data_IF_990360895682
#
_entry.id   IF_990360895682
#
_cell.length_a   1.000
_cell.length_b   1.000
_cell.length_c   1.000
_cell.angle_alpha   90.00
_cell.angle_beta   90.00
_cell.angle_gamma   90.00
#
_symmetry.space_group_name_H-M   'P 1'
#
loop_
_entity.id
_entity.type
_entity.pdbx_description
1 polymer ?
#
# COMPACT_ATOMS: atom_id res chain seq x y z
N UNK A 1 -40.81 0.62 -3.61
CA UNK A 1 -41.75 1.97 -3.16
C UNK A 1 -41.14 2.56 -1.87
N UNK A 2 -41.53 4.00 -1.68
CA UNK A 2 -40.58 4.75 -0.74
C UNK A 2 -40.36 4.23 0.68
N UNK A 3 -40.75 3.67 1.25
CA UNK A 3 -40.90 2.95 2.75
C UNK A 3 -39.51 2.56 3.63
N UNK A 4 -38.57 2.42 2.92
CA UNK A 4 -37.50 2.29 3.57
C UNK A 4 -36.63 2.20 4.19
N UNK A 5 -37.29 4.24 4.32
CA UNK A 5 -36.30 5.07 4.76
C UNK A 5 -37.09 6.40 4.97
N UNK A 6 -36.58 6.02 6.76
CA UNK A 6 -37.69 6.95 7.70
C UNK A 6 -38.73 7.07 7.93
N UNK A 7 -39.72 5.93 8.66
CA UNK A 7 -40.52 5.84 9.42
C UNK A 7 -40.40 4.89 10.51
N UNK A 8 -41.15 5.62 11.34
CA UNK A 8 -41.47 4.83 13.23
C UNK A 8 -42.03 3.65 12.76
N UNK A 9 -42.76 2.93 12.10
CA UNK A 9 -43.74 1.80 11.94
C UNK A 9 -43.38 1.52 10.28
N UNK A 10 -43.59 -0.14 10.35
CA UNK A 10 -43.44 -0.89 9.41
C UNK A 10 -45.24 -1.75 9.41
N UNK A 11 -45.13 -1.79 7.78
CA UNK A 11 -46.13 -2.47 7.37
C UNK A 11 -46.61 -4.01 7.65
N UNK A 12 -46.61 -5.36 8.63
CA UNK A 12 -46.74 -6.97 8.45
C UNK A 12 -47.79 -7.39 8.31
N UNK A 13 -47.40 -8.24 6.72
CA UNK A 13 -48.85 -8.69 6.51
C UNK A 13 -49.27 -9.78 7.75
N UNK A 14 -50.60 -9.69 8.28
CA UNK A 14 -50.57 -10.71 8.92
C UNK A 14 -51.82 -11.95 8.12
N UNK A 15 -52.41 -11.56 7.37
CA UNK A 15 -53.21 -12.41 6.44
C UNK A 15 -52.75 -12.11 4.83
N UNK A 16 -52.87 -13.05 3.69
CA UNK A 16 -53.12 -12.42 2.54
C UNK A 16 -53.55 -11.32 2.27
N UNK A 17 -53.12 -10.02 1.99
CA UNK A 17 -54.07 -9.00 1.39
C UNK A 17 -54.53 -8.09 2.73
N UNK A 18 -53.77 -8.40 4.27
CA UNK A 18 -54.18 -7.73 5.38
C UNK A 18 -53.10 -7.31 5.95
N UNK A 19 -52.66 -5.88 6.10
CA UNK A 19 -51.80 -5.69 6.55
C UNK A 19 -51.72 -4.55 8.40
N UNK A 20 -50.89 -5.02 9.14
CA UNK A 20 -51.13 -4.06 10.47
C UNK A 20 -49.86 -3.29 10.72
N UNK A 21 -49.83 -2.69 10.89
CA UNK A 21 -48.98 -1.08 11.39
C UNK A 21 -48.42 -1.57 12.43
N UNK A 22 -47.33 -1.95 12.72
CA UNK A 22 -46.29 -1.96 13.58
C UNK A 22 -45.26 -1.26 13.77
N UNK A 23 -44.77 -0.66 15.26
CA UNK A 23 -43.54 0.41 15.18
C UNK A 23 -42.25 -0.35 15.22
N UNK A 24 -41.54 0.28 14.36
CA UNK A 24 -39.93 -0.39 14.29
C UNK A 24 -39.59 0.12 15.34
N UNK A 25 -38.73 -0.68 16.11
CA UNK A 25 -37.80 -0.43 17.68
C UNK A 25 -37.00 0.68 17.32
N UNK A 26 -37.34 1.57 17.62
CA UNK A 26 -35.57 2.79 17.58
C UNK A 26 -34.60 2.68 17.88
N UNK A 27 -33.88 3.11 17.30
CA UNK A 27 -32.11 3.12 18.46
C UNK A 27 -32.25 2.89 19.17
N UNK A 28 -32.89 3.97 19.68
CA UNK A 28 -32.28 4.33 21.48
C UNK A 28 -33.27 3.54 22.69
N UNK A 29 -34.61 2.69 21.79
CA UNK A 29 -35.17 1.93 22.53
C UNK A 29 -34.06 0.42 22.62
N UNK A 30 -33.59 -0.23 21.33
CA UNK A 30 -32.54 -0.77 21.29
C UNK A 30 -30.89 -0.77 22.05
N UNK A 31 -30.58 0.33 22.09
CA UNK A 31 -29.66 0.65 22.76
C UNK A 31 -30.12 1.10 24.26
N UNK A 32 -30.99 0.99 24.99
CA UNK A 32 -31.51 0.84 25.98
C UNK A 32 -31.71 -0.30 26.49
N UNK A 33 -32.28 -1.38 25.73
CA UNK A 33 -32.10 -2.83 25.76
C UNK A 33 -31.15 -3.12 26.14
N UNK A 34 -29.96 -3.04 25.07
CA UNK A 34 -28.39 -3.35 25.35
C UNK A 34 -27.64 -2.84 26.64
N UNK A 35 -28.26 -1.44 27.37
CA UNK A 35 -28.16 -1.31 28.31
C UNK A 35 -28.86 -1.51 29.68
N UNK A 36 -29.45 -2.36 29.78
CA UNK A 36 -30.09 -3.35 30.93
C UNK A 36 -28.95 -3.87 31.61
N UNK A 37 -29.04 -2.72 32.40
CA UNK A 37 -27.74 -3.58 34.03
C UNK A 37 -28.87 -4.44 34.83
N UNK A 38 -28.07 -5.64 34.77
CA UNK A 38 -29.25 -6.50 35.93
C UNK A 38 -28.11 -6.63 36.92
N UNK A 39 -28.71 -7.30 38.19
CA UNK A 39 -28.02 -7.78 39.37
C UNK A 39 -27.20 -8.66 39.36
N UNK A 40 -27.48 -9.86 38.20
CA UNK A 40 -26.76 -10.88 38.11
C UNK A 40 -26.71 -11.16 36.71
N UNK A 41 -25.11 -10.80 36.58
CA UNK A 41 -25.12 -11.19 35.14
C UNK A 41 -24.88 -12.83 34.22
N UNK A 42 -25.65 -12.68 32.97
CA UNK A 42 -25.86 -14.10 32.72
C UNK A 42 -23.77 -14.75 32.13
N UNK A 43 -23.47 -13.89 31.46
CA UNK A 43 -21.79 -14.45 31.40
C UNK A 43 -21.50 -13.66 32.62
N UNK A 44 -20.88 -14.90 33.06
CA UNK A 44 -19.72 -14.30 34.47
C UNK A 44 -18.48 -14.04 34.25
N UNK A 45 -18.13 -14.70 32.93
CA UNK A 45 -16.84 -14.27 32.72
C UNK A 45 -16.57 -14.88 31.47
N UNK A 46 -15.79 -14.02 30.64
CA UNK A 46 -15.41 -14.39 29.31
C UNK A 46 -13.99 -14.61 29.12
N UNK A 47 -13.20 -15.57 29.05
CA UNK A 47 -11.79 -15.61 28.98
C UNK A 47 -11.25 -16.57 27.94
N UNK A 48 -10.16 -15.64 27.12
CA UNK A 48 -9.29 -16.46 25.58
C UNK A 48 -7.91 -16.86 26.12
N UNK A 49 -7.84 -18.29 25.47
CA UNK A 49 -6.41 -18.59 25.96
C UNK A 49 -5.99 -19.45 24.27
N UNK A 50 -4.43 -18.89 23.99
CA UNK A 50 -4.12 -19.23 22.64
C UNK A 50 -3.16 -20.43 22.73
N UNK A 51 -3.47 -21.52 22.08
CA UNK A 51 -2.45 -23.19 21.76
C UNK A 51 -1.21 -22.54 20.56
N UNK A 52 -0.34 -22.22 20.63
CA UNK A 52 0.82 -22.27 20.15
C UNK A 52 1.05 -23.28 19.15
N UNK A 53 0.74 -23.83 19.70
CA UNK A 53 0.91 -25.81 18.73
C UNK A 53 -0.08 -25.70 17.66
N UNK A 54 -1.23 -25.28 17.73
CA UNK A 54 -2.01 -25.22 16.89
C UNK A 54 -2.60 -24.04 16.26
N UNK A 55 -2.48 -22.74 16.34
CA UNK A 55 -2.45 -21.93 16.41
C UNK A 55 -3.77 -21.30 16.44
N UNK A 56 -4.95 -21.88 17.28
CA UNK A 56 -5.73 -21.42 17.51
C UNK A 56 -6.16 -20.91 18.82
N UNK A 57 -7.30 -20.02 18.87
CA UNK A 57 -7.87 -19.36 19.99
C UNK A 57 -8.99 -20.03 20.85
N UNK A 58 -9.01 -20.82 21.99
CA UNK A 58 -10.13 -20.95 22.86
C UNK A 58 -11.13 -19.97 23.29
N UNK A 59 -12.47 -19.39 23.31
CA UNK A 59 -12.54 -18.44 24.45
C UNK A 59 -13.78 -19.49 25.17
N UNK A 60 -13.91 -19.23 25.94
CA UNK A 60 -14.55 -19.94 27.37
C UNK A 60 -15.61 -18.78 27.94
N UNK A 61 -16.70 -19.31 27.43
CA UNK A 61 -17.67 -17.85 28.95
C UNK A 61 -18.32 -19.09 29.92
N UNK A 62 -18.50 -18.51 30.83
CA UNK A 62 -18.91 -19.40 32.07
C UNK A 62 -20.18 -18.34 32.52
N UNK A 63 -21.49 -19.29 32.06
CA UNK A 63 -23.00 -18.71 32.29
C UNK A 63 -23.17 -19.05 33.35
N UNK A 64 -24.61 -18.31 33.74
CA UNK A 64 -24.91 -18.52 35.16
C UNK A 64 -25.85 -19.62 34.79
N UNK A 65 -26.54 -19.78 35.69
CA UNK A 65 -27.32 -21.26 36.30
C UNK A 65 -28.70 -21.11 35.01
N UNK A 66 -29.63 -20.32 35.25
CA UNK A 66 -30.88 -19.66 34.36
C UNK A 66 -30.86 -19.94 32.76
N UNK A 67 -29.11 -19.72 32.40
CA UNK A 67 -29.10 -19.82 30.42
C UNK A 67 -29.54 -21.07 30.33
N UNK A 68 -30.49 -21.11 29.54
CA UNK A 68 -30.67 -22.36 29.23
C UNK A 68 -31.19 -22.48 27.45
N UNK A 69 -30.56 -21.46 26.75
CA UNK A 69 -30.29 -21.92 25.50
C UNK A 69 -29.22 -21.79 24.95
N UNK A 70 -29.29 -21.82 23.32
CA UNK A 70 -27.80 -21.25 22.77
C UNK A 70 -27.20 -20.40 23.30
N UNK A 71 -25.64 -20.09 23.66
CA UNK A 71 -25.12 -18.78 23.49
C UNK A 71 -24.50 -18.65 22.23
N UNK A 72 -24.59 -17.71 21.69
CA UNK A 72 -24.03 -17.44 20.36
C UNK A 72 -22.73 -16.22 20.95
N UNK A 73 -21.42 -16.79 20.33
CA UNK A 73 -20.14 -16.44 20.40
C UNK A 73 -19.84 -15.78 18.68
N UNK A 74 -19.49 -14.53 18.89
CA UNK A 74 -19.28 -13.99 17.29
C UNK A 74 -18.73 -13.08 17.09
N UNK A 75 -17.96 -13.04 16.37
CA UNK A 75 -16.38 -12.84 15.87
C UNK A 75 -16.66 -11.46 15.16
N UNK A 76 -16.02 -10.24 15.76
CA UNK A 76 -16.31 -8.95 15.30
C UNK A 76 -15.79 -8.47 14.04
N UNK A 77 -14.54 -8.83 13.33
CA UNK A 77 -13.43 -8.07 12.30
C UNK A 77 -13.98 -9.32 10.89
N UNK A 78 -13.64 -8.58 9.78
CA UNK A 78 -14.44 -9.22 8.45
C UNK A 78 -13.18 -10.53 8.41
N UNK A 79 -12.56 -10.73 9.07
CA UNK A 79 -11.44 -11.59 8.81
C UNK A 79 -11.22 -12.89 10.15
N UNK A 80 -11.57 -14.27 10.03
CA UNK A 80 -11.77 -14.85 10.76
C UNK A 80 -12.83 -15.65 10.84
N UNK A 81 -12.93 -16.89 11.38
CA UNK A 81 -14.39 -17.87 11.66
C UNK A 81 -14.52 -18.77 12.93
N UNK A 82 -15.33 -19.01 13.39
CA UNK A 82 -16.05 -19.81 14.35
C UNK A 82 -15.30 -21.31 13.41
N UNK A 83 -14.47 -21.60 14.56
CA UNK A 83 -14.19 -23.33 14.13
C UNK A 83 -15.37 -24.58 14.60
N UNK A 84 -15.94 -24.04 15.52
CA UNK A 84 -16.79 -24.83 16.39
C UNK A 84 -17.33 -24.51 17.29
N UNK A 85 -18.76 -24.54 17.84
CA UNK A 85 -19.15 -24.25 19.00
C UNK A 85 -19.31 -25.42 19.81
N UNK A 86 -18.78 -25.49 21.47
CA UNK A 86 -19.73 -26.56 22.03
C UNK A 86 -20.94 -26.28 22.70
N UNK A 87 -21.81 -26.92 23.21
CA UNK A 87 -22.72 -27.21 23.58
C UNK A 87 -22.63 -26.85 25.27
N UNK A 88 -23.24 -26.07 25.93
CA UNK A 88 -23.30 -25.95 27.16
C UNK A 88 -23.09 -27.28 27.99
N UNK A 89 -21.99 -27.33 28.55
CA UNK A 89 -21.57 -28.70 29.66
C UNK A 89 -22.48 -28.00 30.99
N UNK A 90 -23.84 -29.01 31.08
CA UNK A 90 -24.49 -29.15 32.51
C UNK A 90 -24.24 -29.66 33.38
N UNK A 91 -23.09 -30.20 33.86
CA UNK A 91 -22.52 -31.66 34.58
C UNK A 91 -22.07 -30.77 36.41
N UNK A 92 -21.48 -29.72 36.56
CA UNK A 92 -21.30 -28.97 37.61
C UNK A 92 -21.30 -26.99 37.26
N UNK A 93 -20.87 -26.74 36.06
CA UNK A 93 -20.50 -25.21 35.47
C UNK A 93 -21.15 -25.09 34.06
N UNK A 94 -22.44 -24.47 34.29
CA UNK A 94 -22.37 -24.12 32.75
C UNK A 94 -21.55 -23.08 31.99
N UNK A 95 -20.50 -24.43 31.09
CA UNK A 95 -19.74 -23.37 30.45
C UNK A 95 -19.71 -23.58 29.13
N UNK A 96 -19.50 -22.55 27.94
CA UNK A 96 -19.94 -22.17 26.81
C UNK A 96 -18.49 -21.83 25.58
N UNK A 97 -17.84 -23.01 24.94
CA UNK A 97 -16.71 -22.63 24.72
C UNK A 97 -16.50 -22.85 23.15
N UNK A 98 -16.11 -21.60 22.48
CA UNK A 98 -15.86 -21.89 20.96
C UNK A 98 -14.42 -21.59 20.78
N UNK A 99 -14.29 -22.63 19.57
CA UNK A 99 -12.64 -22.10 18.47
C UNK A 99 -12.55 -21.48 17.95
N UNK A 100 -11.92 -20.55 17.87
CA UNK A 100 -11.69 -19.53 17.03
C UNK A 100 -10.30 -19.73 15.64
N UNK A 101 -10.54 -19.53 14.56
CA UNK A 101 -8.87 -19.37 13.72
C UNK A 101 -9.03 -17.95 12.81
N UNK A 102 -8.06 -17.78 13.13
CA UNK A 102 -7.32 -16.40 11.91
C UNK A 102 -7.23 -17.29 10.62
N UNK A 103 -7.73 -17.07 9.78
CA UNK A 103 -7.50 -17.31 8.14
C UNK A 103 -6.77 -18.09 7.94
N UNK A 104 -6.73 -19.65 7.60
CA UNK A 104 -5.45 -20.03 6.70
C UNK A 104 -4.46 -19.28 5.51
N UNK A 105 -5.04 -18.33 4.93
CA UNK A 105 -4.27 -17.48 3.72
C UNK A 105 -4.18 -16.28 4.06
N UNK A 106 -4.33 -15.03 4.79
CA UNK A 106 -4.19 -13.88 5.00
C UNK A 106 -3.34 -13.55 6.76
N UNK A 107 -2.15 -13.65 6.56
CA UNK A 107 -1.58 -12.78 7.99
C UNK A 107 -3.08 -11.72 8.68
N UNK A 108 -3.35 -12.36 10.04
CA UNK A 108 -3.87 -11.32 10.39
C UNK A 108 -3.03 -10.45 11.41
N UNK A 109 -3.57 -9.51 11.70
CA UNK A 109 -2.61 -8.35 12.38
C UNK A 109 -4.23 -7.14 12.68
N UNK A 110 -3.78 -7.47 14.24
CA UNK A 110 -4.69 -6.32 14.77
C UNK A 110 -5.70 -7.27 16.03
N UNK A 111 -6.12 -6.61 16.91
CA UNK A 111 -7.14 -7.38 18.16
C UNK A 111 -8.25 -7.55 17.34
N UNK A 112 -9.38 -8.73 17.73
CA UNK A 112 -10.42 -9.10 17.53
C UNK A 112 -11.20 -9.00 18.50
N UNK A 113 -12.14 -8.28 18.56
CA UNK A 113 -13.55 -8.95 19.61
C UNK A 113 -14.31 -9.84 19.53
N UNK A 114 -14.07 -10.36 20.13
CA UNK A 114 -15.17 -12.17 20.50
C UNK A 114 -16.10 -11.73 21.48
N UNK A 115 -17.42 -11.38 21.33
CA UNK A 115 -18.66 -11.40 22.12
C UNK A 115 -19.30 -12.67 22.20
N UNK A 116 -19.91 -12.59 23.44
CA UNK A 116 -20.68 -13.99 23.94
C UNK A 116 -21.89 -13.28 24.26
N UNK A 117 -22.92 -13.90 23.67
CA UNK A 117 -23.93 -13.60 23.73
C UNK A 117 -24.83 -15.19 24.83
N UNK A 118 -25.85 -14.84 25.92
CA UNK A 118 -26.39 -15.24 26.38
C UNK A 118 -28.10 -15.17 26.50
N UNK A 119 -28.63 -15.89 26.53
CA UNK A 119 -30.22 -15.76 26.85
C UNK A 119 -30.43 -16.62 28.10
N UNK A 120 -31.12 -15.92 28.95
CA UNK A 120 -31.94 -17.07 29.97
C UNK A 120 -33.19 -17.32 29.85
N UNK A 121 -34.20 -18.02 30.22
CA UNK A 121 -35.04 -18.96 29.75
C UNK A 121 -36.18 -17.93 30.09
N UNK A 122 -36.45 -17.07 30.97
CA UNK A 122 -36.89 -15.74 31.08
C UNK A 122 -37.32 -14.82 29.56
N UNK A 123 -36.15 -14.98 28.70
CA UNK A 123 -35.77 -13.81 27.85
C UNK A 123 -34.98 -12.76 28.23
N UNK A 124 -34.04 -12.80 29.21
CA UNK A 124 -33.15 -12.09 29.38
C UNK A 124 -32.18 -12.22 28.71
N UNK A 125 -31.41 -11.10 28.29
CA UNK A 125 -30.10 -10.92 27.13
C UNK A 125 -29.21 -10.08 28.22
N UNK A 126 -28.16 -11.26 28.23
CA UNK A 126 -26.86 -10.48 28.67
C UNK A 126 -25.45 -10.90 27.38
N UNK A 127 -24.56 -10.29 27.80
CA UNK A 127 -23.35 -10.10 27.33
C UNK A 127 -22.08 -9.89 27.39
N UNK A 128 -20.91 -10.49 27.18
CA UNK A 128 -19.61 -9.87 27.85
C UNK A 128 -18.61 -10.37 26.40
N UNK A 129 -17.51 -9.51 26.42
CA UNK A 129 -16.87 -9.27 25.46
C UNK A 129 -14.82 -9.58 25.75
N UNK A 130 -14.64 -10.17 24.80
CA UNK A 130 -12.72 -10.32 24.93
C UNK A 130 -12.36 -9.78 24.18
N UNK A 131 -11.27 -9.03 23.90
CA UNK A 131 -10.00 -8.84 22.85
C UNK A 131 -9.31 -9.71 22.77
N UNK A 132 -9.19 -10.11 21.93
CA UNK A 132 -8.11 -11.30 21.68
C UNK A 132 -6.65 -10.65 20.92
N UNK A 133 -5.81 -10.68 20.78
CA UNK A 133 -4.69 -10.20 19.91
C UNK A 133 -4.20 -11.47 18.73
N UNK A 134 -4.71 -11.97 17.70
CA UNK A 134 -4.52 -13.09 17.17
C UNK A 134 -2.93 -12.93 16.25
N UNK A 135 -1.78 -13.47 17.16
CA UNK A 135 -0.71 -13.94 16.29
C UNK A 135 -0.50 -14.83 15.54
N UNK A 136 -0.78 -14.73 14.17
CA UNK A 136 -0.56 -15.51 13.11
C UNK A 136 0.70 -15.47 12.85
N UNK A 137 1.13 -17.01 12.17
CA UNK A 137 2.24 -17.24 11.70
C UNK A 137 2.70 -16.16 10.84
N UNK A 138 3.55 -15.00 11.11
CA UNK A 138 4.11 -14.00 10.47
C UNK A 138 4.64 -14.62 9.36
N UNK A 139 4.48 -13.65 8.15
CA UNK A 139 4.60 -13.98 6.86
C UNK A 139 6.30 -13.30 6.79
N UNK A 140 7.26 -13.89 6.57
CA UNK A 140 8.37 -13.22 5.89
C UNK A 140 8.99 -11.96 6.75
N UNK A 141 10.19 -12.03 6.83
CA UNK A 141 11.14 -10.40 7.19
C UNK A 141 10.55 -8.88 6.93
N UNK A 142 9.03 -8.98 6.71
CA UNK A 142 8.92 -7.47 5.91
C UNK A 142 9.90 -6.68 6.83
N UNK A 143 10.29 -5.33 6.20
CA UNK A 143 11.22 -3.88 6.33
C UNK A 143 10.60 -3.13 5.29
N UNK A 144 11.08 -2.09 6.48
CA UNK A 144 11.39 -0.53 5.96
C UNK A 144 12.70 -0.12 6.00
N UNK A 145 12.92 0.02 5.00
CA UNK A 145 14.38 1.06 4.55
C UNK A 145 14.11 2.56 4.49
N UNK A 146 14.32 3.15 4.93
CA UNK A 146 14.09 5.21 4.86
C UNK A 146 15.62 5.60 3.81
N UNK A 147 15.14 5.84 3.07
CA UNK A 147 16.01 6.37 1.94
C UNK A 147 16.40 7.66 1.64
N UNK A 148 15.41 8.71 1.72
CA UNK A 148 15.59 10.00 2.16
C UNK A 148 14.60 10.84 2.79
N UNK A 149 14.49 11.95 3.23
CA UNK A 149 14.14 12.71 3.99
C UNK A 149 14.60 14.13 4.42
N UNK A 150 13.90 14.95 3.80
CA UNK A 150 14.41 16.18 3.48
C UNK A 150 13.68 17.03 4.71
N UNK A 151 14.15 18.30 4.77
CA UNK A 151 13.84 19.42 6.11
C UNK A 151 13.08 20.77 5.06
N UNK A 152 12.41 20.75 4.76
CA UNK A 152 12.11 21.67 3.92
C UNK A 152 11.49 22.96 4.81
N UNK A 153 12.31 24.06 4.44
CA UNK A 153 11.69 25.55 5.33
C UNK A 153 10.57 25.84 5.05
N UNK A 154 10.05 25.83 3.46
CA UNK A 154 8.35 25.86 3.06
C UNK A 154 7.67 24.66 1.98
N UNK A 155 7.05 23.91 2.83
CA UNK A 155 6.10 23.75 1.70
C UNK A 155 6.39 22.28 0.87
N UNK A 156 7.76 21.94 0.52
CA UNK A 156 7.93 20.83 -0.35
C UNK A 156 9.16 19.84 0.16
N UNK A 157 9.10 19.61 1.42
CA UNK A 157 9.76 18.11 1.96
C UNK A 157 9.09 17.03 1.66
N UNK A 158 10.06 16.30 1.54
CA UNK A 158 9.81 14.55 0.80
C UNK A 158 10.60 13.77 1.92
N UNK A 159 9.71 12.26 1.55
CA UNK A 159 10.29 11.47 2.21
C UNK A 159 10.27 10.14 1.08
N UNK A 160 11.31 9.55 1.24
CA UNK A 160 11.50 8.21 0.25
C UNK A 160 11.55 6.71 1.38
N UNK A 161 11.52 5.92 0.52
CA UNK A 161 11.99 4.67 1.17
C UNK A 161 11.96 3.52 0.45
N UNK A 162 11.98 1.86 0.97
CA UNK A 162 11.71 1.35 0.28
C UNK A 162 10.99 0.12 1.20
N UNK A 163 9.98 -0.93 0.58
CA UNK A 163 9.44 -1.82 1.45
C UNK A 163 9.57 -3.16 0.89
N UNK A 164 10.24 -4.10 1.52
CA UNK A 164 10.38 -5.26 1.18
C UNK A 164 9.83 -6.37 2.00
N UNK A 165 9.45 -7.40 1.19
CA UNK A 165 8.79 -8.90 1.64
C UNK A 165 7.15 -8.73 1.77
N UNK A 166 6.81 -7.65 1.36
CA UNK A 166 5.37 -7.23 1.98
C UNK A 166 4.82 -7.42 0.93
N UNK A 167 3.11 -7.96 1.09
CA UNK A 167 1.81 -7.66 0.16
C UNK A 167 1.05 -6.52 0.47
N UNK A 168 1.23 -6.10 -0.83
CA UNK A 168 0.88 -4.45 -0.60
C UNK A 168 -0.64 -4.51 -0.75
N UNK A 169 -1.62 -5.83 -1.57
CA UNK A 169 -2.84 -6.15 -1.35
C UNK A 169 -3.33 -5.73 -0.31
N UNK A 170 -2.51 -6.37 1.04
CA UNK A 170 -2.59 -6.95 2.15
C UNK A 170 -2.35 -5.88 3.05
N UNK A 171 -1.66 -5.14 2.75
CA UNK A 171 -0.90 -4.13 3.90
C UNK A 171 -0.88 -2.93 3.07
N UNK A 172 -0.59 -1.78 3.63
CA UNK A 172 -0.41 -0.31 3.82
C UNK A 172 0.74 0.16 4.41
N UNK A 173 1.56 1.32 3.87
CA UNK A 173 2.30 1.67 4.41
C UNK A 173 1.44 3.34 5.16
N UNK A 174 1.98 3.48 6.42
CA UNK A 174 1.84 4.87 7.00
C UNK A 174 2.73 5.68 7.47
N UNK A 175 3.15 7.19 7.13
CA UNK A 175 4.00 7.78 7.50
C UNK A 175 3.15 8.79 8.57
N UNK A 176 4.12 9.04 9.56
CA UNK A 176 3.60 10.39 10.49
C UNK A 176 5.22 11.27 10.72
N UNK A 177 4.93 12.24 10.93
CA UNK A 177 6.17 12.67 11.72
C UNK A 177 6.01 13.17 12.81
N UNK A 178 6.92 12.64 14.09
CA UNK A 178 6.70 12.67 15.36
C UNK A 178 7.57 13.76 15.52
N UNK A 179 6.80 15.16 16.47
CA UNK A 179 7.25 16.32 16.92
C UNK A 179 7.69 16.39 18.06
N UNK A 180 8.48 17.03 19.21
CA UNK A 180 8.63 17.49 20.03
C UNK A 180 7.01 18.39 20.69
N UNK A 181 6.50 18.75 19.92
CA UNK A 181 4.68 18.81 20.22
C UNK A 181 4.32 18.26 20.33
N UNK A 182 2.98 18.21 21.03
CA UNK A 182 1.80 17.49 21.39
C UNK A 182 1.19 16.35 20.04
N UNK A 183 1.60 16.54 18.93
CA UNK A 183 0.92 16.23 18.27
C UNK A 183 1.82 15.44 17.66
N UNK A 184 1.42 14.15 16.33
CA UNK A 184 2.30 13.32 15.52
C UNK A 184 0.85 13.42 14.30
N UNK A 185 1.43 13.98 13.41
CA UNK A 185 0.53 14.38 11.91
C UNK A 185 1.00 13.85 10.86
N UNK A 186 -0.60 12.87 9.97
CA UNK A 186 -0.47 13.25 8.72
C UNK A 186 -0.76 14.41 8.29
N UNK A 187 0.12 15.26 8.05
CA UNK A 187 -0.66 16.30 6.58
C UNK A 187 -1.39 15.77 5.72
N UNK A 188 -2.56 16.82 5.03
CA UNK A 188 -3.18 16.18 4.02
C UNK A 188 -2.72 15.42 3.02
N UNK A 189 -1.06 16.09 2.45
CA UNK A 189 -0.52 15.58 1.49
C UNK A 189 0.68 14.36 1.83
N UNK A 190 0.65 14.12 3.14
CA UNK A 190 1.75 12.49 4.00
C UNK A 190 0.53 11.58 3.78
N UNK A 191 -0.50 11.92 3.48
CA UNK A 191 -1.89 10.46 3.15
C UNK A 191 -1.49 10.01 1.51
N UNK A 192 -0.72 11.03 0.49
CA UNK A 192 -0.74 10.76 -0.91
C UNK A 192 0.36 9.90 -0.67
N UNK A 193 0.65 8.83 -0.21
CA UNK A 193 1.88 8.01 -0.26
C UNK A 193 1.31 7.52 -1.85
N UNK A 194 2.58 7.55 -2.71
CA UNK A 194 2.65 6.65 -3.99
C UNK A 194 4.09 5.24 -3.37
N UNK A 195 3.28 4.35 -3.89
CA UNK A 195 4.75 3.19 -3.82
C UNK A 195 4.38 2.01 -4.99
N UNK A 196 5.41 2.35 -5.67
CA UNK A 196 4.99 0.93 -6.59
C UNK A 196 5.35 -0.32 -6.12
N UNK A 197 5.35 -1.15 -7.55
CA UNK A 197 5.27 -2.68 -7.60
C UNK A 197 6.49 -3.43 -6.99
N UNK A 198 7.84 -2.63 -7.10
CA UNK A 198 8.98 -2.59 -6.54
C UNK A 198 8.97 -2.64 -5.24
N UNK A 199 7.75 -1.84 -4.36
CA UNK A 199 8.03 -1.58 -3.42
C UNK A 199 9.00 -0.30 -2.73
N UNK A 200 9.21 0.49 -3.98
CA UNK A 200 10.04 1.97 -4.04
C UNK A 200 8.25 2.47 -3.51
N UNK A 201 8.53 3.86 -2.49
CA UNK A 201 7.80 4.71 -1.80
C UNK A 201 8.04 5.67 -1.80
N UNK A 202 7.36 7.08 -1.86
CA UNK A 202 7.72 8.35 -1.58
C UNK A 202 6.08 9.02 -1.07
N UNK A 203 6.00 10.33 -0.29
CA UNK A 203 5.25 11.46 0.40
C UNK A 203 5.73 12.46 -0.09
N UNK A 204 4.68 13.59 0.04
CA UNK A 204 5.65 14.70 0.77
C UNK A 204 5.27 14.27 2.14
N UNK A 205 6.32 15.54 2.95
CA UNK A 205 6.27 15.75 4.23
C UNK A 205 5.60 17.17 4.70
N UNK A 206 5.53 17.73 5.45
CA UNK A 206 5.10 18.96 6.24
C UNK A 206 6.34 19.16 7.22
N UNK A 207 6.67 20.71 7.50
CA UNK A 207 7.59 21.43 7.70
C UNK A 207 8.12 20.47 9.06
N UNK A 208 8.92 20.56 9.48
CA UNK A 208 9.15 19.05 10.75
C UNK A 208 9.55 20.07 11.73
N UNK A 209 9.85 21.34 12.02
CA UNK A 209 10.95 21.79 13.23
C UNK A 209 11.71 20.74 14.13
N UNK A 210 12.54 19.91 13.76
CA UNK A 210 13.65 18.75 14.46
C UNK A 210 12.53 17.83 14.34
N UNK A 211 11.57 16.90 13.83
CA UNK A 211 10.50 16.02 13.77
C UNK A 211 11.21 14.76 13.45
N UNK A 212 11.17 14.00 13.74
CA UNK A 212 11.30 12.30 13.67
C UNK A 212 10.18 11.83 12.46
N UNK A 213 11.08 11.08 11.82
CA UNK A 213 9.76 10.40 10.46
C UNK A 213 9.39 9.20 11.06
N UNK A 214 8.32 8.87 11.39
CA UNK A 214 7.99 7.29 11.77
C UNK A 214 6.85 6.40 10.30
N UNK A 215 7.37 5.20 10.25
CA UNK A 215 7.01 4.89 8.99
C UNK A 215 6.25 3.27 9.62
N UNK A 216 5.22 3.36 9.20
CA UNK A 216 4.42 1.71 9.71
C UNK A 216 4.20 1.03 8.94
N UNK A 217 4.11 -0.57 8.35
CA UNK A 217 3.74 -1.18 7.90
C UNK A 217 2.21 -1.75 8.41
N UNK A 218 1.43 -1.50 8.41
CA UNK A 218 0.12 -1.37 8.74
C UNK A 218 -1.04 -2.57 7.92
N UNK A 219 -2.38 -3.85 8.52
CA UNK A 219 -3.38 -3.75 7.62
C UNK A 219 -3.85 -2.98 6.77
N UNK A 220 -4.03 -3.26 5.43
CA UNK A 220 -4.70 -2.38 4.72
C UNK A 220 -6.26 -1.76 5.27
N UNK A 221 -6.61 -2.25 6.40
CA UNK A 221 -7.95 -2.44 6.76
C UNK A 221 -7.65 -1.52 7.97
N UNK A 222 -6.31 -1.26 8.04
CA UNK A 222 -6.37 -0.37 9.22
C UNK A 222 -6.90 0.93 9.18
N UNK A 223 -7.39 1.74 10.39
CA UNK A 223 -8.15 2.98 10.02
C UNK A 223 -6.73 3.85 10.94
N UNK A 224 -6.02 4.86 9.95
CA UNK A 224 -5.33 5.59 11.16
C UNK A 224 -5.62 7.00 11.58
N UNK A 225 -5.37 7.68 12.91
CA UNK A 225 -5.58 8.58 13.43
C UNK A 225 -5.50 9.40 12.55
N UNK A 226 -6.37 10.76 12.03
CA UNK A 226 -5.88 11.92 11.83
C UNK A 226 -5.06 12.71 12.28
N UNK A 227 -4.72 12.83 13.42
CA UNK A 227 -3.83 13.03 14.55
C UNK A 227 -3.66 12.17 15.57
N UNK A 228 -2.58 11.60 15.55
CA UNK A 228 -1.86 10.49 16.61
C UNK A 228 -1.31 11.29 18.08
N UNK A 229 -1.79 10.79 18.97
CA UNK A 229 -1.46 11.20 20.59
C UNK A 229 0.22 11.28 20.15
N UNK A 230 0.16 12.18 21.60
CA UNK A 230 1.85 11.97 21.91
C UNK A 230 2.18 10.44 22.19
N UNK A 231 3.29 9.79 21.77
CA UNK A 231 3.61 8.28 22.40
C UNK A 231 2.51 7.39 21.59
N UNK A 232 1.59 7.65 20.80
CA UNK A 232 0.66 6.81 20.08
C UNK A 232 1.35 5.96 19.28
N UNK A 233 0.80 5.08 18.87
CA UNK A 233 1.76 3.83 17.95
C UNK A 233 0.66 2.91 17.42
N UNK A 234 0.28 2.05 16.17
CA UNK A 234 -0.12 1.11 15.81
C UNK A 234 -0.31 -0.31 16.72
N UNK A 235 -1.58 -0.80 17.22
CA UNK A 235 -1.65 -1.90 18.11
C UNK A 235 -1.07 -3.03 17.13
N UNK A 236 -0.81 -2.78 16.25
CA UNK A 236 -0.28 -4.09 15.12
C UNK A 236 -0.15 -3.39 13.76
N UNK A 237 1.46 -3.77 13.32
CA UNK A 237 2.01 -3.38 12.24
C UNK A 237 3.15 -4.79 12.26
N UNK A 238 3.64 -4.67 11.07
CA UNK A 238 4.53 -6.01 10.18
C UNK A 238 6.35 -5.28 10.53
N UNK A 239 6.06 -4.31 10.21
CA UNK A 239 7.51 -3.59 10.44
C UNK A 239 7.21 -2.01 10.71
N UNK A 240 8.43 -1.66 11.47
CA UNK A 240 8.70 -0.05 11.88
C UNK A 240 9.86 0.61 11.23
N UNK A 241 10.17 1.50 11.02
CA UNK A 241 11.39 2.57 10.80
C UNK A 241 11.06 3.77 10.83
N UNK A 242 11.98 4.33 11.72
CA UNK A 242 12.31 6.12 11.84
C UNK A 242 13.48 6.58 11.36
N UNK A 243 13.53 7.34 11.02
CA UNK A 243 14.83 8.59 10.69
C UNK A 243 14.60 10.12 11.66
N UNK A 244 15.21 10.04 12.42
CA UNK A 244 15.32 11.68 12.86
C UNK A 244 16.31 12.40 12.15
N UNK A 245 16.66 12.38 11.24
CA UNK A 245 18.01 13.61 10.69
C UNK A 245 17.58 13.13 9.34
N UNK A 246 17.42 14.85 8.71
CA UNK A 246 17.45 14.84 7.52
C UNK A 246 18.51 14.55 6.79
N UNK A 247 18.55 13.79 5.72
CA UNK A 247 19.36 13.42 4.82
C UNK A 247 19.60 13.94 3.32
N UNK A 248 18.74 14.06 2.98
CA UNK A 248 18.32 15.27 1.53
C UNK A 248 17.88 16.53 1.91
N UNK A 249 18.81 17.24 1.88
CA UNK A 249 18.86 18.77 1.97
C UNK A 249 18.12 20.04 1.07
N UNK A 250 18.91 19.44 0.11
CA UNK A 250 18.18 20.04 -1.46
C UNK A 250 16.79 19.63 -1.94
N UNK A 251 16.47 18.63 -1.03
CA UNK A 251 15.02 17.88 -1.06
C UNK A 251 14.67 17.41 -2.83
N UNK A 252 15.83 16.62 -3.44
CA UNK A 252 15.64 15.85 -4.57
C UNK A 252 15.38 14.52 -4.71
N UNK A 253 15.38 13.90 -3.66
CA UNK A 253 15.40 12.57 -3.50
C UNK A 253 16.44 11.92 -3.54
N UNK A 254 17.83 12.00 -3.19
CA UNK A 254 19.11 11.71 -3.26
C UNK A 254 19.40 11.39 -2.10
N UNK A 255 20.05 11.33 -1.40
CA UNK A 255 20.69 11.18 -0.05
C UNK A 255 22.25 12.05 -0.31
N UNK A 256 22.26 12.90 0.88
CA UNK A 256 23.21 13.82 1.03
C UNK A 256 24.81 13.00 1.22
N UNK A 257 24.87 11.82 2.00
CA UNK A 257 25.85 11.23 1.99
C UNK A 257 26.26 10.52 1.13
N UNK A 258 25.38 9.85 -0.02
CA UNK A 258 25.49 9.45 -1.40
C UNK A 258 26.08 10.67 -2.25
N UNK A 259 25.22 12.27 -2.36
CA UNK A 259 26.16 12.90 -3.23
C UNK A 259 27.77 13.13 -2.55
N UNK A 260 27.87 13.11 -1.77
CA UNK A 260 28.89 13.94 -0.82
C UNK A 260 30.29 12.54 -1.21
N UNK A 261 29.78 11.17 -1.20
CA UNK A 261 30.73 10.11 -1.37
C UNK A 261 31.00 9.90 -2.83
N UNK A 262 30.67 10.75 -3.49
CA UNK A 262 30.64 10.76 -5.28
C UNK A 262 31.51 11.78 -5.55
N UNK A 263 30.79 12.77 -5.40
CA UNK A 263 31.04 14.50 -5.65
C UNK A 263 31.68 15.26 -5.13
N UNK A 264 31.56 15.26 -3.41
CA UNK A 264 32.44 16.02 -1.93
C UNK A 264 31.64 16.93 -1.97
N UNK A 265 29.97 17.27 -2.57
CA UNK A 265 29.57 18.62 -2.47
C UNK A 265 27.98 18.38 -2.85
N UNK A 266 27.14 18.51 -1.92
CA UNK A 266 25.44 18.08 -1.80
C UNK A 266 24.84 19.23 -3.27
N UNK A 267 23.93 18.45 -3.74
CA UNK A 267 23.18 19.46 -5.06
C UNK A 267 24.44 19.92 -6.33
N UNK A 268 25.12 19.45 -6.31
CA UNK A 268 26.20 19.12 -7.46
C UNK A 268 25.32 18.67 -8.92
N UNK A 269 24.93 17.63 -8.79
CA UNK A 269 24.28 17.15 -9.80
C UNK A 269 22.88 16.64 -9.21
N UNK A 270 21.54 17.17 -9.53
CA UNK A 270 20.32 16.71 -9.25
C UNK A 270 19.92 15.59 -9.53
N UNK A 271 18.75 14.82 -9.10
CA UNK A 271 17.89 13.76 -9.54
C UNK A 271 17.60 13.40 -10.92
N UNK A 272 17.96 14.62 -11.76
CA UNK A 272 17.85 14.50 -13.18
C UNK A 272 18.90 14.57 -14.41
N UNK A 273 20.21 14.62 -13.74
CA UNK A 273 21.48 14.85 -14.14
C UNK A 273 21.89 13.58 -14.04
N UNK A 274 22.77 13.63 -15.30
CA UNK A 274 22.89 12.02 -15.97
C UNK A 274 24.89 12.61 -16.16
N UNK A 275 25.38 12.42 -15.68
CA UNK A 275 27.29 13.47 -14.94
C UNK A 275 28.20 12.97 -15.90
N UNK A 276 27.76 11.14 -16.22
CA UNK A 276 28.64 9.96 -17.12
C UNK A 276 28.35 10.08 -18.88
N UNK A 277 26.84 10.41 -18.76
CA UNK A 277 26.45 10.36 -19.95
C UNK A 277 25.81 9.00 -20.96
N UNK A 278 25.25 8.45 -19.98
CA UNK A 278 25.15 7.14 -19.85
C UNK A 278 23.50 6.66 -20.33
N UNK A 279 22.64 7.41 -20.43
CA UNK A 279 21.44 7.51 -20.66
C UNK A 279 20.57 7.21 -18.95
N UNK A 280 20.75 7.18 -17.94
CA UNK A 280 20.66 6.91 -16.91
C UNK A 280 20.66 8.03 -16.14
N UNK A 281 19.41 8.72 -15.39
CA UNK A 281 19.59 9.80 -14.49
C UNK A 281 19.80 9.10 -13.10
N UNK A 282 20.73 9.97 -12.10
CA UNK A 282 20.92 9.73 -11.09
C UNK A 282 20.22 9.07 -10.06
N UNK A 283 18.64 9.21 -10.01
CA UNK A 283 18.00 8.95 -9.46
C UNK A 283 17.92 6.91 -9.63
N UNK A 284 17.68 6.87 -11.20
CA UNK A 284 17.44 5.45 -11.60
C UNK A 284 18.63 4.57 -11.13
N UNK A 285 20.01 5.57 -11.31
CA UNK A 285 20.94 4.71 -10.98
C UNK A 285 21.31 4.62 -9.06
N UNK A 286 20.93 5.39 -8.58
CA UNK A 286 21.08 5.50 -7.13
C UNK A 286 19.89 4.20 -6.20
N UNK A 287 18.77 4.12 -7.56
CA UNK A 287 17.59 2.89 -6.74
C UNK A 287 17.91 1.89 -7.41
N UNK A 288 18.56 1.61 -8.74
CA UNK A 288 19.33 0.91 -9.22
C UNK A 288 20.57 -0.07 -8.61
N UNK A 289 21.49 0.92 -7.54
CA UNK A 289 22.43 0.45 -7.28
C UNK A 289 23.43 0.47 -8.08
N UNK A 290 23.68 1.41 -9.04
CA UNK A 290 24.77 1.48 -10.06
C UNK A 290 25.13 3.36 -9.65
N UNK A 291 26.13 3.11 -10.75
CA UNK A 291 27.18 4.47 -10.91
C UNK A 291 27.11 5.37 -11.73
N UNK A 292 26.62 6.37 -10.72
CA UNK A 292 26.60 7.90 -11.71
C UNK A 292 27.81 8.67 -12.16
N UNK A 293 29.13 8.22 -11.98
CA UNK A 293 30.03 8.84 -12.24
C UNK A 293 30.62 7.60 -13.63
N UNK A 294 30.29 6.76 -14.15
CA UNK A 294 30.60 5.83 -15.10
C UNK A 294 29.70 4.75 -15.58
N UNK A 295 29.66 5.11 -16.98
CA UNK A 295 28.87 4.52 -17.57
C UNK A 295 28.63 2.93 -17.13
N UNK A 296 27.36 2.10 -17.40
CA UNK A 296 27.37 1.03 -17.00
C UNK A 296 27.10 0.08 -17.52
N UNK A 297 28.14 -1.28 -17.68
CA UNK A 297 28.08 -2.03 -18.89
C UNK A 297 28.17 -3.55 -18.47
N UNK A 298 27.31 -3.92 -17.56
CA UNK A 298 27.24 -5.29 -16.96
C UNK A 298 27.87 -6.25 -17.91
N UNK A 299 27.50 -6.86 -18.64
CA UNK A 299 28.58 -7.67 -19.61
C UNK A 299 29.65 -7.33 -20.53
N UNK A 300 30.13 -6.21 -20.23
CA UNK A 300 31.52 -5.72 -20.60
C UNK A 300 31.76 -5.62 -22.56
N UNK A 301 30.72 -5.17 -23.22
CA UNK A 301 30.92 -5.55 -24.52
C UNK A 301 30.74 -4.21 -25.10
N UNK A 302 30.69 -3.46 -24.02
CA UNK A 302 30.60 -1.73 -24.71
C UNK A 302 29.61 -1.07 -25.04
N UNK A 303 28.56 -1.74 -25.12
CA UNK A 303 27.28 -0.98 -24.65
C UNK A 303 26.74 -0.61 -23.61
N UNK A 304 25.76 0.56 -23.34
CA UNK A 304 25.44 1.14 -22.07
C UNK A 304 24.62 0.02 -22.06
N UNK A 305 24.26 -0.47 -20.67
CA UNK A 305 23.16 -1.08 -20.30
C UNK A 305 21.74 -0.95 -20.34
N UNK A 306 21.81 0.77 -19.76
CA UNK A 306 20.74 1.71 -20.75
C UNK A 306 20.20 1.68 -21.69
N UNK A 307 20.99 1.97 -22.52
CA UNK A 307 20.60 1.61 -24.18
C UNK A 307 20.42 0.29 -24.74
N UNK A 308 21.07 -0.30 -23.93
CA UNK A 308 20.21 -2.09 -24.76
C UNK A 308 18.88 -2.28 -24.02
N UNK A 309 18.79 -2.06 -22.51
CA UNK A 309 17.04 -2.06 -22.06
C UNK A 309 16.33 -1.07 -22.45
N UNK A 310 16.79 0.17 -23.12
CA UNK A 310 15.49 1.43 -23.69
C UNK A 310 15.35 0.56 -24.98
N UNK A 311 16.07 -0.07 -25.94
CA UNK A 311 15.70 -0.75 -26.98
C UNK A 311 15.19 -2.22 -27.37
N UNK A 312 16.24 -2.87 -26.60
CA UNK A 312 16.02 -4.38 -26.79
C UNK A 312 15.43 -4.83 -25.36
N UNK A 313 15.46 -4.70 -24.51
CA UNK A 313 14.94 -4.76 -23.27
C UNK A 313 15.94 -5.75 -22.13
N UNK A 314 17.07 -6.34 -23.04
CA UNK A 314 17.73 -7.19 -22.69
C UNK A 314 19.48 -7.04 -23.14
N UNK A 315 20.41 -7.57 -22.21
CA UNK A 315 21.93 -7.47 -22.53
C UNK A 315 22.51 -8.90 -23.31
N UNK A 316 21.51 -8.76 -24.68
CA UNK A 316 21.59 -9.97 -25.35
C UNK A 316 22.50 -9.34 -26.65
N UNK A 317 21.80 -7.92 -26.98
CA UNK A 317 22.35 -7.30 -28.47
C UNK A 317 23.72 -7.45 -28.38
N UNK A 318 24.77 -7.44 -29.37
CA UNK A 318 25.98 -7.17 -29.18
C UNK A 318 26.29 -6.27 -29.92
N UNK A 319 27.59 -5.40 -29.50
CA UNK A 319 28.18 -3.87 -30.61
C UNK A 319 27.84 -4.27 -31.76
N UNK A 320 28.14 -5.25 -32.46
CA UNK A 320 28.63 -5.39 -33.73
C UNK A 320 26.76 -5.81 -34.36
N UNK A 321 25.94 -5.82 -33.72
CA UNK A 321 24.65 -6.34 -33.98
C UNK A 321 23.89 -5.38 -35.03
N UNK A 322 23.15 -5.58 -36.30
CA UNK A 322 22.15 -4.52 -37.02
C UNK A 322 21.07 -5.01 -37.15
N UNK A 323 20.35 -4.76 -36.14
CA UNK A 323 19.32 -5.19 -35.69
C UNK A 323 18.02 -4.88 -36.53
N UNK A 324 18.18 -3.40 -37.57
CA UNK A 324 17.27 -3.21 -38.11
C UNK A 324 17.50 -2.75 -39.49
N UNK A 325 18.92 -3.12 -39.88
CA UNK A 325 19.41 -3.55 -41.14
C UNK A 325 19.51 -2.52 -42.28
N UNK A 326 19.94 -1.28 -41.00
CA UNK A 326 20.31 0.31 -42.33
C UNK A 326 22.20 0.25 -42.29
N UNK A 327 22.95 -0.85 -41.84
CA UNK A 327 24.19 -0.66 -41.95
C UNK A 327 25.08 -0.09 -40.92
N UNK A 328 24.63 0.24 -40.33
CA UNK A 328 25.24 0.74 -38.79
C UNK A 328 24.88 -0.30 -37.56
N UNK A 329 25.88 -0.60 -36.85
CA UNK A 329 25.87 -1.67 -35.86
C UNK A 329 25.47 -0.96 -34.52
N UNK A 330 25.18 -1.50 -33.32
CA UNK A 330 24.67 -0.97 -32.14
C UNK A 330 25.79 -0.05 -31.57
N UNK A 331 26.63 -0.39 -31.65
CA UNK A 331 27.88 0.58 -31.07
C UNK A 331 28.39 1.97 -31.91
N UNK A 332 27.99 1.76 -33.01
CA UNK A 332 27.98 2.90 -34.35
C UNK A 332 26.57 3.93 -33.70
N UNK A 333 26.01 3.16 -33.53
CA UNK A 333 24.41 3.65 -33.29
C UNK A 333 24.07 4.44 -31.84
N UNK A 334 25.03 3.45 -30.90
CA UNK A 334 24.94 4.59 -28.93
C UNK A 334 25.90 5.31 -29.27
N UNK A 335 27.12 5.51 -30.31
CA UNK A 335 27.81 6.89 -30.13
C UNK A 335 27.64 8.05 -30.79
N UNK A 336 26.00 8.10 -31.59
CA UNK A 336 25.30 8.68 -32.47
C UNK A 336 24.07 8.80 -32.11
N UNK A 337 23.96 8.91 -30.78
CA UNK A 337 22.35 8.49 -30.71
C UNK A 337 21.28 8.27 -31.28
N UNK A 338 21.55 7.13 -32.50
CA UNK A 338 20.46 6.52 -32.79
C UNK A 338 20.22 5.80 -32.59
N UNK A 339 18.94 5.27 -33.04
CA UNK A 339 17.74 4.24 -32.64
C UNK A 339 17.97 2.88 -33.34
N UNK A 340 18.88 1.72 -32.65
CA UNK A 340 18.98 0.69 -33.41
C UNK A 340 17.69 -0.59 -33.67
N UNK A 341 16.76 0.09 -33.29
CA UNK A 341 15.47 -0.68 -34.05
C UNK A 341 15.00 0.47 -34.89
N UNK A 342 15.34 1.07 -35.84
CA UNK A 342 15.44 1.81 -36.67
C UNK A 342 15.62 2.62 -38.04
N UNK A 343 15.94 1.51 -38.96
CA UNK A 343 17.05 2.25 -39.87
C UNK A 343 16.31 3.41 -40.14
N UNK A 344 17.56 4.13 -40.50
CA UNK A 344 17.92 5.49 -40.80
C UNK A 344 18.02 5.12 -42.65
N UNK A 345 17.09 5.75 -43.13
CA UNK A 345 16.74 5.74 -44.59
C UNK A 345 18.19 7.01 -45.10
N UNK A 346 19.29 6.37 -45.63
CA UNK A 346 20.05 7.70 -45.99
C UNK A 346 18.86 8.57 -47.04
N UNK A 347 18.98 10.22 -46.95
CA UNK A 347 18.35 11.09 -48.06
C UNK A 347 19.52 10.63 -49.71
N UNK A 348 17.84 9.86 -50.26
CA UNK A 348 18.72 9.22 -51.38
C UNK A 348 19.43 10.36 -51.99
N UNK A 349 20.97 9.71 -51.93
CA UNK A 349 22.16 10.25 -52.59
C UNK A 349 21.53 11.28 -53.69
N UNK A 350 21.92 12.52 -53.95
CA UNK A 350 21.49 13.01 -55.05
C UNK A 350 22.07 12.55 -56.58
N UNK A 351 21.05 11.36 -57.04
CA UNK A 351 21.57 11.24 -58.20
C UNK A 351 21.71 12.15 -59.23
N UNK A 352 23.47 11.82 -59.27
CA UNK A 352 23.57 13.19 -59.81
C UNK A 352 23.72 12.19 -61.48
N UNK A 353 21.98 12.67 -62.69
CA UNK A 353 22.00 11.95 -63.70
C UNK A 353 22.75 12.78 -64.94
N UNK A 354 24.27 11.67 -64.88
CA UNK A 354 25.21 12.21 -65.80
C UNK A 354 24.41 11.80 -67.78
N UNK A 355 23.68 12.65 -67.81
CA UNK A 355 23.66 12.77 -69.05
C UNK A 355 22.92 11.80 -70.19
N UNK A 356 21.79 11.80 -70.96
CA UNK A 356 21.65 12.00 -72.25
C UNK A 356 20.38 12.45 -72.72
N UNK A 357 20.20 13.39 -73.62
CA UNK A 357 19.59 14.58 -73.80
C UNK A 357 18.48 14.01 -74.74
N UNK A 358 16.69 14.68 -74.32
CA UNK A 358 15.82 15.46 -75.47
C UNK A 358 15.04 16.27 -74.76
N UNK A 359 15.34 17.46 -75.48
CA UNK A 359 13.75 17.98 -75.75
C UNK A 359 13.45 18.88 -74.42
N UNK A 360 13.59 20.73 -73.70
CA UNK A 360 13.34 21.15 -72.88
C UNK A 360 11.83 22.09 -74.27
N UNK A 361 10.85 21.81 -74.29
CA UNK A 361 9.90 22.15 -74.74
C UNK A 361 8.72 22.04 -74.29
N UNK A 362 8.24 23.16 -73.18
CA UNK A 362 6.60 23.68 -72.57
C UNK A 362 7.14 24.13 -71.79
N UNK A 363 8.26 25.46 -71.39
CA UNK A 363 7.74 26.70 -70.78
C UNK A 363 7.89 28.23 -71.59
N UNK A 364 6.50 27.91 -72.51
CA UNK A 364 5.97 28.99 -72.99
C UNK A 364 5.19 28.92 -74.35
N UNK A 365 3.82 28.89 -73.00
CA UNK A 365 1.87 29.12 -73.03
C UNK A 365 1.12 28.30 -72.18
N UNK A 366 0.71 29.18 -71.17
CA UNK A 366 -0.31 30.25 -70.81
C UNK A 366 -1.42 29.56 -70.86
N UNK A 367 -1.81 29.70 -69.07
CA UNK A 367 -3.08 30.49 -68.70
C UNK A 367 -2.80 30.77 -67.53
N UNK A 368 -3.67 31.93 -67.44
CA UNK A 368 -3.74 32.84 -66.02
C UNK A 368 -5.33 32.52 -65.96
N UNK A 369 -5.59 32.89 -64.63
CA UNK A 369 -6.49 33.25 -63.80
C UNK A 369 -7.86 32.46 -63.83
N UNK A 370 -8.43 32.05 -62.43
CA UNK A 370 -9.94 32.51 -61.96
C UNK A 370 -9.08 31.51 -60.51
N UNK A 371 -9.58 32.44 -58.97
CA UNK A 371 -10.01 33.59 -58.74
C UNK A 371 -9.58 34.17 -57.50
#
# INVERSE_FOLDING_TARGET
MPEQHFGVMRFEEVAPGEYQLQPKPQEAVLRRLYTLDFDESLVQSLDASHDEVTGRWSVSAVLADDVTGTVHMRWETERGFVLGSSTVDTSLTKTATALFRTGDRRPYLGSARVTAIAVSADSRADYDAVTISPVGPLPLEASIELLTFSEGDVGWARASGRVRDVDLDVCKLIVYVKTNRLYVQPYAAMKDIFIDASGYWWTNVGNLYDGELCCWLVPREFEPPDQAPLGWEPDAFLAFASMAEANDVDADLLPDDWEVGLWGDIGRYGRYDDPDEDWSYNLEEFLAGTSPDTPDDSDGDGLWDAFEFHYFGTLLQGPADDPDGDGTANAGELARGTDPSRAVVPEPAAVTLLAVGFVLSALRYGYRRMG
#
